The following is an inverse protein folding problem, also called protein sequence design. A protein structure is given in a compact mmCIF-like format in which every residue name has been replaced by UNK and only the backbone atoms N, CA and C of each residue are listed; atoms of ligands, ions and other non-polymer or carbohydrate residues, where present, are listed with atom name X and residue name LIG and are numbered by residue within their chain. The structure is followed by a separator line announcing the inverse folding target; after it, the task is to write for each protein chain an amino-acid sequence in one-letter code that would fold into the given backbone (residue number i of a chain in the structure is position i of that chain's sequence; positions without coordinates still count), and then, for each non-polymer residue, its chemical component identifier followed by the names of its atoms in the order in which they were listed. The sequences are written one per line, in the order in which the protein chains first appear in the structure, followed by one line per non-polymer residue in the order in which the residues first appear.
data_IF_003469325886
#
_entry.id   IF_003469325886
#
_cell.length_a   1.000
_cell.length_b   1.000
_cell.length_c   1.000
_cell.angle_alpha   90.00
_cell.angle_beta   90.00
_cell.angle_gamma   90.00
#
_symmetry.space_group_name_H-M   'P 1'
#
loop_
_entity.id
_entity.type
_entity.pdbx_description
1 polymer ?
#
# COMPACT_ATOMS: atom_id res chain seq x y z
N UNK A 1 15.97 -2.24 -11.80
CA UNK A 1 15.15 -3.48 -11.25
C UNK A 1 14.25 -3.35 -10.30
N UNK A 2 12.86 -3.29 -11.00
CA UNK A 2 11.79 -3.17 -9.93
C UNK A 2 11.21 -4.19 -9.40
N UNK A 3 11.69 -4.30 -7.80
CA UNK A 3 11.56 -5.17 -6.89
C UNK A 3 9.73 -5.42 -6.24
N UNK A 4 9.11 -6.07 -7.46
CA UNK A 4 7.95 -6.21 -7.30
C UNK A 4 8.14 -7.08 -5.86
N UNK A 5 6.65 -7.35 -5.13
CA UNK A 5 6.60 -8.02 -4.08
C UNK A 5 7.16 -7.85 -3.13
N UNK A 6 7.92 -6.47 -2.80
CA UNK A 6 8.31 -5.97 -2.18
C UNK A 6 7.71 -4.42 -1.26
N UNK A 7 7.78 -4.05 -0.35
CA UNK A 7 6.83 -3.41 0.70
C UNK A 7 7.40 -2.13 0.51
N UNK A 8 8.71 -2.06 -0.30
CA UNK A 8 8.80 -0.63 -1.26
C UNK A 8 7.98 -0.39 -1.87
N UNK A 9 8.04 -1.47 -3.10
CA UNK A 9 7.60 -0.97 -4.07
C UNK A 9 5.99 -1.50 -3.78
N UNK A 10 5.39 -1.79 -3.03
CA UNK A 10 3.64 -1.52 -3.03
C UNK A 10 3.41 -0.16 -2.27
N UNK A 11 4.62 0.56 -1.32
CA UNK A 11 4.47 2.07 -0.86
C UNK A 11 4.39 2.64 -2.44
N UNK A 12 5.10 2.70 -3.46
CA UNK A 12 5.44 3.00 -4.29
C UNK A 12 4.44 3.94 -5.17
N UNK A 13 3.45 2.17 -5.93
CA UNK A 13 2.82 1.73 -6.10
C UNK A 13 1.31 2.69 -5.82
N UNK A 14 0.66 2.49 -4.25
CA UNK A 14 -0.26 2.90 -3.84
C UNK A 14 0.42 4.63 -3.86
N UNK A 15 1.47 5.41 -3.53
CA UNK A 15 1.47 6.42 -3.56
C UNK A 15 1.45 7.27 -5.27
N UNK A 16 2.13 6.55 -6.22
CA UNK A 16 1.85 6.83 -7.00
C UNK A 16 0.26 6.60 -7.59
N UNK A 17 -0.52 6.19 -7.16
CA UNK A 17 -1.94 6.74 -6.97
C UNK A 17 -2.42 7.48 -6.08
N UNK A 18 -1.35 8.64 -5.36
CA UNK A 18 -2.05 9.34 -4.86
C UNK A 18 -2.56 9.12 -3.12
N UNK A 19 -2.38 8.01 -2.64
CA UNK A 19 -2.88 7.40 -1.91
C UNK A 19 -1.65 7.97 -0.26
N UNK A 20 -2.60 8.33 1.38
CA UNK A 20 -1.79 8.62 1.95
C UNK A 20 -1.52 8.10 2.95
N UNK A 21 -2.58 7.18 3.27
CA UNK A 21 -3.53 6.18 4.07
C UNK A 21 -3.93 5.64 3.64
N UNK A 22 -4.09 4.19 4.19
CA UNK A 22 -4.50 3.38 4.30
C UNK A 22 -5.62 2.69 5.47
N UNK A 23 -6.37 2.46 5.43
CA UNK A 23 -7.46 1.27 6.41
C UNK A 23 -6.61 0.32 6.74
N UNK A 24 -6.61 -0.30 8.25
CA UNK A 24 -6.10 -1.15 8.65
C UNK A 24 -6.66 -1.10 10.34
N UNK A 25 -7.86 -2.26 10.48
CA UNK A 25 -8.41 -2.56 11.35
C UNK A 25 -9.19 -1.23 11.81
N UNK A 26 -10.07 -0.76 10.31
CA UNK A 26 -11.23 0.24 10.97
C UNK A 26 -10.46 1.52 11.51
N UNK A 27 -9.19 1.64 11.22
CA UNK A 27 -8.25 2.57 11.42
C UNK A 27 -7.25 3.28 10.04
N UNK A 28 -6.95 4.71 10.44
CA UNK A 28 -6.75 5.58 9.36
C UNK A 28 -5.10 5.23 9.83
N UNK A 29 -4.24 4.62 8.60
CA UNK A 29 -2.68 4.36 9.10
C UNK A 29 -2.26 4.75 8.00
N UNK A 30 -0.95 5.73 8.15
CA UNK A 30 -0.17 6.10 7.16
C UNK A 30 0.51 5.28 6.70
N UNK A 31 0.11 5.26 4.91
CA UNK A 31 1.26 4.46 4.29
C UNK A 31 2.52 4.19 4.65
N UNK A 32 3.69 4.89 4.98
CA UNK A 32 4.94 4.75 6.50
C UNK A 32 4.73 3.59 6.86
N UNK A 33 4.17 3.80 7.88
CA UNK A 33 3.88 2.76 9.46
C UNK A 33 2.67 1.48 8.86
N UNK A 34 1.98 1.78 7.56
CA UNK A 34 1.28 0.37 7.40
C UNK A 34 2.18 -1.01 7.26
N UNK A 35 1.39 -1.94 7.70
CA UNK A 35 2.12 -3.47 7.08
C UNK A 35 2.10 -3.93 6.11
N UNK A 36 2.88 -4.53 5.36
CA UNK A 36 2.64 -4.90 4.28
C UNK A 36 1.66 -5.87 3.69
N UNK A 37 0.79 -6.56 4.69
CA UNK A 37 -0.26 -7.22 4.27
C UNK A 37 -1.57 -6.31 4.20
N UNK A 38 -1.61 -4.67 4.82
CA UNK A 38 -2.19 -3.87 4.92
C UNK A 38 -2.37 -3.22 3.24
N UNK A 39 -0.68 -2.96 2.94
CA UNK A 39 -0.31 -2.34 1.21
C UNK A 39 -0.84 -3.39 0.42
N UNK A 40 -0.54 -4.64 0.26
CA UNK A 40 -1.40 -5.55 -0.81
C UNK A 40 -2.57 -5.68 -0.82
N UNK A 41 -3.47 -5.56 0.37
CA UNK A 41 -4.69 -5.71 0.41
C UNK A 41 -5.63 -4.50 -0.08
N UNK A 42 -4.56 -3.17 0.27
CA UNK A 42 -5.22 -1.96 -0.12
C UNK A 42 -4.91 -1.77 -2.22
N UNK A 43 -3.72 -2.29 -2.50
CA UNK A 43 -3.57 -2.52 -3.77
C UNK A 43 -4.78 -3.53 -4.53
N UNK A 44 -4.92 -4.49 -4.17
CA UNK A 44 -5.55 -5.18 -4.51
C UNK A 44 -7.25 -4.95 -4.39
N UNK A 45 -7.42 -4.15 -3.58
CA UNK A 45 -9.23 -3.54 -3.27
C UNK A 45 -9.26 -2.30 -4.28
N UNK A 46 -8.01 -2.14 -4.71
CA UNK A 46 -7.93 -0.75 -5.68
C UNK A 46 -7.92 -1.14 -7.32
N UNK A 47 -7.84 -2.31 -7.27
CA UNK A 47 -6.96 -3.09 -9.12
C UNK A 47 -5.52 -2.08 -9.33
N UNK A 48 -5.14 -2.08 -8.13
CA UNK A 48 -3.70 -1.34 -8.47
C UNK A 48 -2.13 -2.16 -8.68
N UNK A 49 -2.69 -3.45 -8.92
CA UNK A 49 -1.88 -4.71 -9.41
C UNK A 49 -1.51 -4.88 -10.90
#
# INVERSE_FOLDING_TARGET
MVLTGTKAWAKSVLKTAGIKHVMVAKRSTRLANASMTALYREINRRGLN
#
